data_IF_527269593186
#
_entry.id   IF_527269593186
#
_cell.length_a   1.000
_cell.length_b   1.000
_cell.length_c   1.000
_cell.angle_alpha   90.00
_cell.angle_beta   90.00
_cell.angle_gamma   90.00
#
_symmetry.space_group_name_H-M   'P 1'
#
loop_
_entity.id
_entity.type
_entity.pdbx_description
1 polymer ?
#
# COMPACT_ATOMS: atom_id res chain seq x y z
N UNK A 1 -6.43 6.93 21.71
CA UNK A 1 -5.11 6.49 21.18
C UNK A 1 -4.77 6.15 20.26
N UNK A 2 -3.85 6.86 19.54
CA UNK A 2 -3.56 6.64 17.87
C UNK A 2 -2.69 5.22 17.82
N UNK A 3 -2.55 5.04 16.29
CA UNK A 3 -1.59 3.55 16.07
C UNK A 3 -0.41 4.38 14.83
N UNK A 4 1.25 4.09 15.01
CA UNK A 4 1.72 4.55 13.89
C UNK A 4 2.45 2.64 13.23
N UNK A 5 2.33 3.19 11.93
CA UNK A 5 2.38 2.26 11.14
C UNK A 5 3.48 2.45 10.69
N UNK A 6 4.50 1.25 9.93
CA UNK A 6 5.41 1.40 9.21
C UNK A 6 5.88 -0.17 8.88
N UNK A 7 6.44 0.05 7.08
CA UNK A 7 6.05 -1.18 6.63
C UNK A 7 6.51 -0.66 4.53
N UNK A 8 6.35 -1.35 4.19
CA UNK A 8 6.44 -1.04 2.97
C UNK A 8 5.22 -0.87 2.11
N UNK A 9 5.45 0.32 1.54
CA UNK A 9 4.07 0.74 0.19
C UNK A 9 4.71 0.35 -1.07
N UNK A 10 3.50 -0.57 -1.69
CA UNK A 10 4.18 -1.18 -2.88
C UNK A 10 3.26 -0.90 -3.87
N UNK A 11 3.95 -1.73 -5.12
CA UNK A 11 2.69 -1.83 -6.55
C UNK A 11 3.24 -3.02 -6.93
N UNK A 12 2.31 -3.76 -6.70
CA UNK A 12 2.23 -5.39 -6.54
C UNK A 12 1.55 -5.97 -7.77
N UNK A 13 2.54 -6.91 -8.52
CA UNK A 13 2.01 -7.56 -9.78
C UNK A 13 1.75 -9.03 -9.39
N UNK A 14 0.84 -8.87 -9.48
CA UNK A 14 -0.23 -10.45 -9.13
C UNK A 14 -0.69 -11.57 -9.95
N UNK A 15 -0.06 -12.25 -9.99
CA UNK A 15 -0.66 -13.73 -11.15
C UNK A 15 -1.02 -14.72 -10.41
N UNK A 16 -2.35 -15.17 -11.08
CA UNK A 16 -3.36 -16.47 -10.71
C UNK A 16 -3.25 -17.42 -11.91
N UNK A 17 -3.64 -18.57 -11.72
CA UNK A 17 -3.94 -19.52 -12.83
C UNK A 17 -4.74 -18.95 -14.04
N UNK A 18 -5.65 -17.87 -13.86
CA UNK A 18 -6.67 -17.53 -14.60
C UNK A 18 -6.66 -15.72 -14.47
N UNK A 19 -5.77 -15.32 -14.08
CA UNK A 19 -5.74 -13.82 -14.48
C UNK A 19 -4.75 -13.82 -14.15
N UNK A 20 -4.17 -12.05 -14.52
CA UNK A 20 -2.79 -11.32 -13.85
C UNK A 20 -3.28 -9.89 -13.88
N UNK A 21 -3.39 -9.09 -13.14
CA UNK A 21 -2.99 -7.75 -12.79
C UNK A 21 -1.81 -7.14 -12.33
N UNK A 22 -0.92 -6.09 -13.29
CA UNK A 22 -0.19 -5.46 -12.83
C UNK A 22 0.03 -3.98 -11.84
N UNK A 23 0.58 -3.26 -11.16
CA UNK A 23 0.35 -1.92 -10.70
C UNK A 23 -0.78 -1.85 -9.54
N UNK A 24 -1.02 -2.93 -8.89
CA UNK A 24 -2.39 -3.47 -7.81
C UNK A 24 -2.04 -2.87 -6.28
N UNK A 25 -2.45 -1.97 -5.49
CA UNK A 25 -2.05 -0.98 -4.20
C UNK A 25 -1.44 -2.62 -3.60
N UNK A 26 -0.33 -2.59 -3.11
CA UNK A 26 0.54 -3.13 -2.10
C UNK A 26 0.94 -2.66 -0.86
N UNK A 27 1.59 -3.88 -0.18
CA UNK A 27 2.72 -4.05 0.61
C UNK A 27 2.17 -3.74 2.15
N UNK A 28 2.52 -4.23 3.13
CA UNK A 28 1.99 -4.30 4.45
C UNK A 28 1.69 -2.95 5.04
N UNK A 29 2.60 -2.18 5.04
CA UNK A 29 1.76 -0.95 5.68
C UNK A 29 0.54 -0.31 4.74
N UNK A 30 0.53 -0.19 3.50
CA UNK A 30 -1.38 0.10 3.08
C UNK A 30 -1.89 -1.23 3.86
N UNK A 31 -1.95 -2.59 4.05
CA UNK A 31 -2.62 -3.51 3.90
C UNK A 31 -3.20 -2.82 5.52
N UNK A 32 -2.06 -3.40 6.38
CA UNK A 32 -2.37 -2.83 7.76
C UNK A 32 -2.97 -1.46 7.95
N UNK A 33 -2.63 -0.09 7.67
CA UNK A 33 -3.09 1.27 7.89
C UNK A 33 -4.74 1.15 7.34
N UNK A 34 -5.04 0.46 6.50
CA UNK A 34 -6.47 0.32 5.98
C UNK A 34 -7.30 -0.51 6.57
N UNK A 35 -6.80 -1.96 7.10
CA UNK A 35 -7.72 -2.38 7.92
C UNK A 35 -7.45 -1.58 9.68
N UNK A 36 -6.52 -1.01 10.14
CA UNK A 36 -6.57 -0.56 11.35
C UNK A 36 -7.52 0.98 11.51
N UNK A 37 -7.37 1.48 10.39
CA UNK A 37 -8.37 2.49 10.54
C UNK A 37 -9.70 2.39 10.46
N UNK A 38 -10.61 0.91 10.57
CA UNK A 38 -11.50 0.78 10.83
C UNK A 38 -12.05 1.07 12.72
N UNK A 39 -10.91 0.71 13.18
CA UNK A 39 -10.88 0.72 14.22
C UNK A 39 -10.20 1.80 15.10
N UNK A 40 -9.20 2.68 14.89
CA UNK A 40 -8.68 3.44 15.22
C UNK A 40 -7.96 4.63 14.66
N UNK A 41 -7.51 5.84 14.78
CA UNK A 41 -6.44 6.71 14.37
C UNK A 41 -5.35 6.43 13.80
N UNK A 42 -4.83 6.30 12.34
CA UNK A 42 -3.51 5.50 12.19
C UNK A 42 -2.79 6.69 11.63
N UNK A 43 -1.49 6.46 11.76
CA UNK A 43 -0.58 7.22 11.17
C UNK A 43 0.87 6.63 10.18
N UNK A 44 1.20 7.04 9.37
CA UNK A 44 1.62 6.24 8.55
C UNK A 44 2.72 6.48 8.14
N UNK A 45 3.93 5.70 8.48
CA UNK A 45 5.08 6.47 8.07
C UNK A 45 5.80 5.10 7.13
N UNK A 46 5.99 5.73 6.04
CA UNK A 46 6.95 5.16 4.76
C UNK A 46 7.28 6.45 3.88
N UNK A 47 7.64 5.33 2.76
CA UNK A 47 8.24 6.47 1.44
C UNK A 47 7.75 5.52 0.10
N UNK A 48 7.28 6.66 -0.99
CA UNK A 48 6.50 5.98 -1.93
C UNK A 48 7.35 6.83 -3.34
N UNK A 49 7.56 5.79 -4.38
CA UNK A 49 7.98 7.41 -5.68
C UNK A 49 6.94 7.92 -6.09
N UNK A 50 7.34 8.60 -7.48
CA UNK A 50 7.05 9.70 -7.91
C UNK A 50 5.59 9.41 -8.97
N UNK A 51 5.77 7.72 -8.81
CA UNK A 51 4.85 7.29 -9.89
C UNK A 51 4.03 6.14 -8.77
N UNK A 52 3.62 6.38 -7.47
CA UNK A 52 2.59 6.11 -7.12
C UNK A 52 1.59 6.66 -7.69
N UNK A 53 0.26 5.78 -7.23
CA UNK A 53 -1.24 6.34 -8.08
C UNK A 53 -1.60 7.41 -6.96
N UNK A 54 -2.14 8.44 -7.79
CA UNK A 54 -3.21 9.76 -6.77
C UNK A 54 -4.02 8.89 -6.08
N UNK A 55 -5.07 8.28 -6.82
CA UNK A 55 -6.21 6.99 -6.25
C UNK A 55 -5.80 6.75 -4.98
N UNK A 56 -4.68 6.08 -5.11
CA UNK A 56 -4.16 5.26 -3.79
C UNK A 56 -4.00 6.18 -2.40
N UNK A 57 -3.63 7.51 -2.86
CA UNK A 57 -3.18 8.44 -1.39
C UNK A 57 -4.61 9.13 -1.24
N UNK A 58 -5.88 9.29 -2.12
CA UNK A 58 -7.07 9.72 -1.98
C UNK A 58 -7.76 8.20 -1.27
N UNK A 59 -7.56 7.00 -1.63
CA UNK A 59 -7.95 5.97 -0.25
C UNK A 59 -7.51 6.14 1.13
N UNK A 60 -6.59 6.83 0.62
CA UNK A 60 -5.98 7.06 2.66
C UNK A 60 -6.32 8.44 3.03
N UNK A 61 -6.53 9.32 2.58
CA UNK A 61 -7.50 10.54 3.03
C UNK A 61 -8.93 9.66 3.25
N UNK A 62 -9.48 9.10 2.44
CA UNK A 62 -10.64 8.97 3.04
C UNK A 62 -10.86 7.69 3.69
N UNK A 63 -10.12 7.28 3.97
CA UNK A 63 -9.98 6.13 5.46
C UNK A 63 -9.21 7.30 6.88
N UNK A 64 -8.88 8.55 6.29
CA UNK A 64 -8.96 9.36 7.56
C UNK A 64 -7.39 8.92 8.97
N UNK A 65 -6.35 8.27 7.23
CA UNK A 65 -5.33 7.87 8.01
C UNK A 65 -4.35 9.45 7.36
N UNK A 66 -3.43 9.46 8.34
CA UNK A 66 -2.58 10.79 8.50
C UNK A 66 -1.54 10.27 7.51
N UNK A 67 -1.16 10.92 7.24
CA UNK A 67 -0.13 10.85 5.69
C UNK A 67 1.00 11.71 6.25
N UNK A 68 1.29 12.41 7.30
CA UNK A 68 2.30 13.72 7.35
C UNK A 68 3.51 12.99 7.27
N UNK A 69 3.76 11.40 7.40
CA UNK A 69 4.86 11.30 7.86
C UNK A 69 5.53 10.05 6.37
N UNK A 70 4.52 9.96 5.32
CA UNK A 70 4.74 9.77 4.38
C UNK A 70 5.26 10.50 3.43
N UNK A 71 6.66 9.88 2.87
CA UNK A 71 7.89 10.89 1.78
C UNK A 71 7.53 10.40 0.51
N UNK A 72 7.22 11.81 -0.32
CA UNK A 72 7.18 11.55 -1.72
C UNK A 72 8.91 11.39 -2.43
N UNK A 73 9.54 10.78 -2.33
CA UNK A 73 10.75 10.71 -2.98
C UNK A 73 11.31 10.72 -4.97
N UNK A 74 12.22 11.44 -5.22
CA UNK A 74 12.71 10.74 -6.23
C UNK A 74 12.95 9.30 -6.87
N UNK A 75 12.25 8.74 -7.33
CA UNK A 75 12.34 7.75 -8.07
C UNK A 75 11.16 6.70 -7.81
N UNK A 76 10.91 5.40 -7.80
CA UNK A 76 9.92 4.50 -8.44
C UNK A 76 9.58 3.86 -6.59
N UNK A 77 8.29 3.48 -6.75
CA UNK A 77 7.45 2.90 -5.53
C UNK A 77 8.32 1.22 -5.63
N UNK A 78 8.02 0.89 -4.12
CA UNK A 78 8.49 -0.24 -4.37
C UNK A 78 7.73 -1.59 -5.09
N UNK A 79 8.51 -2.42 -5.44
CA UNK A 79 7.42 -3.20 -6.94
C UNK A 79 7.75 -4.80 -6.10
N UNK A 80 6.66 -5.23 -6.30
CA UNK A 80 6.80 -6.83 -6.06
C UNK A 80 6.06 -7.83 -6.87
N UNK A 81 6.56 -8.59 -7.19
CA UNK A 81 5.54 -9.78 -8.54
C UNK A 81 5.64 -10.99 -7.40
N UNK A 82 4.57 -12.06 -7.30
CA UNK A 82 4.08 -12.68 -6.90
C UNK A 82 3.16 -13.80 -8.15
N UNK A 83 3.11 -15.13 -8.06
CA UNK A 83 2.63 -15.99 -8.61
C UNK A 83 1.82 -16.72 -7.71
N UNK A 84 0.73 -16.93 -7.59
CA UNK A 84 -0.15 -17.89 -7.24
C UNK A 84 -0.26 -19.52 -8.20
N UNK A 85 0.08 -20.27 -7.83
CA UNK A 85 0.18 -21.68 -8.62
C UNK A 85 -1.14 -22.07 -8.13
N UNK A 86 -1.89 -23.01 -9.12
CA UNK A 86 -3.17 -24.29 -8.36
C UNK A 86 -2.01 -24.90 -7.38
N UNK A 87 -2.40 -24.86 -6.14
CA UNK A 87 -2.58 -26.47 -5.71
C UNK A 87 -3.41 -27.56 -6.58
N UNK A 88 -3.00 -28.03 -6.62
CA UNK A 88 -3.65 -29.78 -7.17
C UNK A 88 -3.22 -30.35 -5.95
#
# INVERSE_FOLDING_TARGET
MSLLITGSIALDSVKTPVAEHQDLLGGSASYASVAASFFTPVNMVGIIGRDFPTKYLGLYRERGINLDGLEVADGATFRWSGEYTAEL
#
